data_IF_382941270307
#
_entry.id   IF_382941270307
#
_cell.length_a   1.000
_cell.length_b   1.000
_cell.length_c   1.000
_cell.angle_alpha   90.00
_cell.angle_beta   90.00
_cell.angle_gamma   90.00
#
_symmetry.space_group_name_H-M   'P 1'
#
loop_
_entity.id
_entity.type
_entity.pdbx_description
1 polymer ?
#
# COMPACT_ATOMS: atom_id res chain seq x y z
N UNK A 1 -6.87 28.40 34.64
CA UNK A 1 -6.01 27.76 35.62
C UNK A 1 -5.37 27.83 36.61
N UNK A 2 -5.04 27.87 37.52
CA UNK A 2 -4.51 28.44 38.80
C UNK A 2 -3.02 27.02 39.77
N UNK A 3 -2.42 27.37 39.63
CA UNK A 3 -1.42 26.58 40.31
C UNK A 3 -0.94 27.68 41.44
N UNK A 4 -0.50 26.92 42.88
CA UNK A 4 0.09 27.38 43.71
C UNK A 4 1.62 28.18 43.75
N UNK A 5 1.84 29.23 44.27
CA UNK A 5 3.40 29.67 44.12
C UNK A 5 4.01 29.75 45.45
N UNK A 6 3.47 29.24 46.38
CA UNK A 6 4.15 28.88 48.23
C UNK A 6 4.16 27.42 48.30
N UNK A 7 4.58 27.08 49.17
CA UNK A 7 4.49 25.66 49.69
C UNK A 7 3.33 25.28 50.36
N UNK A 8 2.40 26.28 51.38
CA UNK A 8 1.33 25.68 52.08
C UNK A 8 0.29 26.94 52.01
N UNK A 9 -0.63 26.90 50.70
CA UNK A 9 -1.10 28.20 50.53
C UNK A 9 -2.43 28.47 51.89
N UNK A 10 -2.46 29.48 52.17
CA UNK A 10 -3.44 30.05 52.94
C UNK A 10 -4.38 31.07 52.39
N UNK A 11 -4.01 31.54 51.20
CA UNK A 11 -4.80 32.25 51.11
C UNK A 11 -5.24 32.16 49.57
N UNK A 12 -6.17 31.40 49.15
CA UNK A 12 -6.36 30.88 47.53
C UNK A 12 -6.64 32.28 46.59
N UNK A 13 -6.84 33.36 47.06
CA UNK A 13 -6.48 34.98 46.02
C UNK A 13 -5.30 35.34 45.83
N UNK A 14 -4.31 34.98 47.16
CA UNK A 14 -3.00 35.38 46.82
C UNK A 14 -1.55 34.58 46.35
N UNK A 15 -2.00 33.08 46.83
CA UNK A 15 -1.09 32.17 46.78
C UNK A 15 -1.49 31.38 45.33
N UNK A 16 -2.59 32.02 44.32
CA UNK A 16 -2.63 31.05 43.03
C UNK A 16 -1.92 32.31 42.27
N UNK A 17 -1.32 31.38 41.26
CA UNK A 17 -1.16 32.21 40.17
C UNK A 17 -1.18 31.51 38.68
N UNK A 18 -2.21 32.48 37.90
CA UNK A 18 -2.95 32.00 36.28
C UNK A 18 -1.52 30.78 35.54
N UNK A 19 -1.87 29.95 34.81
CA UNK A 19 -1.46 29.46 33.79
C UNK A 19 -0.84 30.36 32.49
N UNK A 20 -0.12 29.96 32.08
CA UNK A 20 0.66 30.55 31.07
C UNK A 20 -0.52 30.44 29.65
N UNK A 21 -1.48 31.66 29.18
CA UNK A 21 -2.34 31.42 28.15
C UNK A 21 -1.80 31.08 26.99
N UNK A 22 -1.58 29.61 26.10
CA UNK A 22 -1.90 29.58 24.72
C UNK A 22 -0.46 28.39 24.88
N UNK A 23 0.66 28.53 26.45
CA UNK A 23 1.38 27.27 26.81
C UNK A 23 1.29 26.36 27.67
N UNK A 24 -0.01 26.59 28.62
CA UNK A 24 -0.06 25.67 30.02
C UNK A 24 -1.18 25.65 30.32
N UNK A 25 -1.87 24.50 31.01
CA UNK A 25 -3.31 24.88 31.11
C UNK A 25 -3.55 23.97 33.02
N UNK A 26 -4.69 24.13 33.42
CA UNK A 26 -5.00 23.54 34.58
C UNK A 26 -6.22 23.73 34.56
N UNK A 27 -7.23 22.53 34.27
CA UNK A 27 -8.49 22.18 34.36
C UNK A 27 -9.39 21.49 35.44
N UNK A 28 -8.81 21.43 36.78
CA UNK A 28 -9.00 20.94 37.61
C UNK A 28 -8.13 22.54 39.09
N UNK A 29 -9.28 22.69 40.04
CA UNK A 29 -8.41 22.84 41.84
C UNK A 29 -7.61 21.47 41.80
N UNK A 30 -6.36 22.30 41.97
CA UNK A 30 -4.60 21.43 42.56
C UNK A 30 -3.98 21.98 43.58
N UNK A 31 -3.05 21.60 44.28
CA UNK A 31 -1.61 21.28 44.96
C UNK A 31 -0.64 21.89 44.13
N UNK A 32 -0.57 21.93 42.51
CA UNK A 32 0.54 21.74 42.22
C UNK A 32 1.12 23.03 42.16
N UNK A 33 2.95 23.28 41.95
CA UNK A 33 3.44 24.41 41.64
C UNK A 33 3.81 25.28 40.59
N UNK A 34 3.16 24.30 39.57
CA UNK A 34 3.58 24.35 38.05
C UNK A 34 2.01 23.54 37.44
N UNK A 35 1.80 24.76 36.30
CA UNK A 35 0.64 23.96 35.05
C UNK A 35 1.48 23.08 34.53
N UNK A 36 0.12 22.15 33.82
CA UNK A 36 0.43 21.15 32.93
C UNK A 36 1.14 22.38 31.36
N UNK A 37 1.52 21.49 30.33
CA UNK A 37 1.89 21.75 29.06
C UNK A 37 0.77 21.51 28.29
N UNK A 38 0.63 22.78 27.59
CA UNK A 38 -0.83 22.31 26.61
C UNK A 38 -0.29 21.38 25.28
N UNK A 39 -1.12 20.52 24.94
CA UNK A 39 -1.07 19.19 23.88
C UNK A 39 -0.96 19.93 22.67
N UNK A 40 0.30 19.51 21.92
CA UNK A 40 0.68 19.84 20.41
C UNK A 40 0.30 19.01 19.56
N UNK A 41 -0.81 19.42 18.75
CA UNK A 41 -1.21 18.67 17.67
C UNK A 41 -0.81 19.06 16.13
N UNK A 42 0.62 17.88 16.48
CA UNK A 42 1.83 18.05 15.39
C UNK A 42 1.20 17.63 14.12
N UNK A 43 1.25 18.29 13.12
CA UNK A 43 0.42 18.20 11.48
C UNK A 43 1.43 16.71 10.91
N UNK A 44 2.55 16.64 11.20
CA UNK A 44 3.54 15.44 10.81
C UNK A 44 2.80 13.84 11.31
N UNK A 45 1.68 13.93 12.20
CA UNK A 45 0.96 13.09 12.45
C UNK A 45 -0.35 13.30 11.88
N UNK A 46 -0.79 14.16 11.01
CA UNK A 46 -2.16 14.51 10.66
C UNK A 46 -2.99 15.08 11.57
N UNK A 47 -2.72 15.65 12.10
CA UNK A 47 -3.64 16.52 13.21
C UNK A 47 -3.34 18.21 13.06
N UNK A 48 -4.74 18.48 13.49
CA UNK A 48 -4.75 20.10 13.59
C UNK A 48 -5.82 20.27 14.55
N UNK A 49 -5.43 21.73 15.17
CA UNK A 49 -6.17 22.44 16.24
C UNK A 49 -7.55 22.77 15.86
N UNK A 50 -8.33 21.72 17.07
CA UNK A 50 -9.82 22.32 16.88
C UNK A 50 -9.97 23.15 17.77
N UNK A 51 -9.64 23.52 19.06
CA UNK A 51 -9.72 24.61 20.37
C UNK A 51 -8.38 24.64 20.60
N UNK A 52 -7.76 25.92 20.84
CA UNK A 52 -6.95 26.68 20.95
C UNK A 52 -6.42 26.19 22.58
N UNK A 53 -5.60 26.45 23.46
CA UNK A 53 -5.21 25.96 24.85
C UNK A 53 -5.73 26.81 25.43
N UNK A 54 -6.07 26.94 26.83
CA UNK A 54 -6.60 28.27 27.61
C UNK A 54 -5.66 27.50 28.84
N UNK A 55 -6.31 29.04 30.13
CA UNK A 55 -5.44 28.65 31.20
C UNK A 55 -5.88 27.32 32.18
N UNK A 56 -7.29 27.26 31.93
CA UNK A 56 -8.30 26.04 32.07
C UNK A 56 -8.51 24.97 31.23
N UNK A 57 -8.25 24.69 30.06
CA UNK A 57 -8.60 23.84 28.74
C UNK A 57 -7.53 23.65 27.87
N UNK A 58 -7.20 21.84 28.03
CA UNK A 58 -5.90 21.87 26.77
C UNK A 58 -6.40 21.76 25.38
N UNK A 59 -5.13 21.97 24.68
CA UNK A 59 -5.34 21.61 22.98
C UNK A 59 -6.34 20.92 23.39
N UNK A 60 -7.49 21.25 22.39
CA UNK A 60 -8.11 19.82 21.50
C UNK A 60 -7.65 19.40 20.20
N UNK A 61 -7.32 18.46 19.90
CA UNK A 61 -6.87 17.93 18.55
C UNK A 61 -7.09 16.61 18.32
N UNK A 62 -7.67 17.10 16.47
CA UNK A 62 -8.63 16.56 15.74
C UNK A 62 -7.65 16.13 14.56
N UNK A 63 -8.24 14.67 13.54
CA UNK A 63 -7.52 14.89 12.61
C UNK A 63 -7.76 16.12 11.39
N UNK A 64 -6.65 16.21 10.47
CA UNK A 64 -6.91 17.29 9.73
C UNK A 64 -7.54 16.83 8.98
N UNK A 65 -8.22 17.89 7.64
CA UNK A 65 -8.84 17.60 6.68
C UNK A 65 -8.03 16.80 6.07
N UNK A 66 -8.90 15.29 5.37
CA UNK A 66 -8.30 14.68 4.43
C UNK A 66 -7.56 13.51 5.11
N UNK A 67 -7.89 13.30 6.76
CA UNK A 67 -7.41 12.24 7.59
C UNK A 67 -8.58 11.82 8.32
N UNK A 68 -8.15 10.52 9.00
CA UNK A 68 -9.39 9.80 10.07
C UNK A 68 -8.38 9.25 10.76
N UNK A 69 -9.18 8.26 11.39
CA UNK A 69 -8.70 7.56 12.90
C UNK A 69 -9.53 6.73 13.37
N UNK A 70 -9.97 5.47 13.09
CA UNK A 70 -10.69 4.43 13.79
C UNK A 70 -10.61 4.38 14.96
N UNK A 71 -9.73 4.41 15.60
CA UNK A 71 -9.75 4.42 17.20
C UNK A 71 -9.85 5.71 18.29
N UNK A 72 -10.48 5.21 19.21
CA UNK A 72 -11.11 6.54 19.81
C UNK A 72 -9.69 7.52 20.88
N UNK A 73 -8.42 6.46 20.76
CA UNK A 73 -7.41 6.62 21.17
C UNK A 73 -6.74 6.57 19.89
N UNK A 74 -6.08 8.07 19.10
CA UNK A 74 -5.24 7.85 17.55
C UNK A 74 -4.28 8.42 18.10
N UNK A 75 -3.21 7.44 17.92
CA UNK A 75 -2.12 8.39 18.16
C UNK A 75 -1.40 8.58 16.38
N UNK A 76 -2.07 8.20 15.57
CA UNK A 76 -2.13 9.13 14.37
C UNK A 76 -2.96 9.11 13.08
N UNK A 77 -3.56 10.25 12.51
CA UNK A 77 -4.20 10.02 11.45
C UNK A 77 -3.67 9.98 10.05
N UNK A 78 -4.64 8.81 9.68
CA UNK A 78 -4.32 8.11 8.48
C UNK A 78 -5.20 9.05 7.61
N UNK A 79 -3.96 8.84 6.31
CA UNK A 79 -4.87 10.08 5.22
C UNK A 79 -6.01 9.25 4.45
N UNK A 80 -6.78 10.23 3.87
CA UNK A 80 -7.83 9.52 3.47
C UNK A 80 -7.86 8.77 1.93
N UNK A 81 -8.22 7.88 1.76
CA UNK A 81 -7.94 7.51 0.45
C UNK A 81 -8.66 8.49 -0.44
N UNK A 82 -8.28 9.01 -1.64
CA UNK A 82 -8.54 9.53 -2.41
C UNK A 82 -8.76 9.20 -4.27
N UNK A 83 -9.71 8.58 -3.81
CA UNK A 83 -10.67 8.04 -5.71
C UNK A 83 -11.22 8.67 -5.63
N UNK A 84 -11.36 9.16 -7.19
CA UNK A 84 -12.42 9.70 -8.04
C UNK A 84 -13.12 8.38 -8.03
N UNK A 85 -14.63 8.18 -7.26
CA UNK A 85 -15.40 6.94 -7.28
C UNK A 85 -16.19 7.38 -8.23
N UNK A 86 -15.38 6.88 -9.93
CA UNK A 86 -16.38 6.38 -10.60
C UNK A 86 -17.49 5.54 -10.15
N UNK A 87 -18.57 5.44 -9.88
CA UNK A 87 -19.52 4.72 -9.40
C UNK A 87 -19.65 3.41 -10.41
N UNK A 88 -18.88 2.70 -10.31
CA UNK A 88 -19.12 1.31 -11.15
C UNK A 88 -20.44 0.91 -10.41
N UNK A 89 -21.74 0.97 -11.55
CA UNK A 89 -23.17 0.09 -11.37
C UNK A 89 -22.91 -1.14 -11.47
N UNK A 90 -22.10 -1.57 -10.66
CA UNK A 90 -22.23 -3.35 -11.07
C UNK A 90 -23.75 -3.74 -11.27
N UNK A 91 -24.08 -4.31 -12.28
CA UNK A 91 -25.13 -4.51 -13.23
C UNK A 91 -26.50 -4.60 -11.69
N UNK A 92 -27.23 -4.06 -11.81
CA UNK A 92 -28.62 -3.59 -11.05
C UNK A 92 -28.58 -3.05 -9.56
N UNK A 93 -27.55 -3.05 -9.46
CA UNK A 93 -27.52 -2.64 -7.58
C UNK A 93 -27.23 -1.09 -7.59
N UNK A 94 -27.99 -0.11 -6.98
CA UNK A 94 -27.34 1.19 -6.32
C UNK A 94 -27.00 1.18 -4.89
N UNK A 95 -25.62 1.84 -5.06
CA UNK A 95 -24.57 1.93 -3.94
C UNK A 95 -24.65 3.57 -3.55
N UNK A 96 -24.81 3.50 -2.24
CA UNK A 96 -24.38 5.35 -2.01
C UNK A 96 -22.67 5.16 -1.62
N UNK A 97 -22.35 6.34 -1.64
CA UNK A 97 -21.18 7.01 -1.24
C UNK A 97 -21.16 7.64 0.14
N UNK A 98 -20.46 7.34 1.09
CA UNK A 98 -20.14 7.92 2.33
C UNK A 98 -18.22 8.64 2.01
N UNK A 99 -18.08 9.73 1.99
CA UNK A 99 -17.40 10.72 1.92
C UNK A 99 -16.31 10.02 3.06
N UNK A 100 -14.78 10.60 3.02
CA UNK A 100 -14.18 10.27 4.37
C UNK A 100 -14.76 11.38 5.57
N UNK A 101 -14.47 10.47 6.82
CA UNK A 101 -14.46 11.90 7.76
C UNK A 101 -13.67 11.00 9.22
N UNK A 102 -13.59 12.24 9.77
CA UNK A 102 -13.10 12.08 11.19
C UNK A 102 -12.54 10.99 11.57
N UNK A 103 -13.57 9.52 11.51
CA UNK A 103 -14.12 8.68 12.47
C UNK A 103 -13.62 7.56 11.63
N UNK A 104 -13.44 7.88 10.27
CA UNK A 104 -13.17 6.73 9.22
C UNK A 104 -13.15 7.30 7.78
N UNK A 105 -12.84 5.97 7.24
CA UNK A 105 -12.21 6.74 5.72
C UNK A 105 -13.50 6.60 4.56
N UNK A 106 -13.16 6.80 3.47
CA UNK A 106 -14.60 6.18 2.53
C UNK A 106 -14.85 5.07 2.89
N UNK A 107 -16.32 5.12 2.66
CA UNK A 107 -17.31 3.82 2.71
C UNK A 107 -18.82 3.75 1.87
N UNK A 108 -19.14 2.81 1.78
CA UNK A 108 -20.22 2.22 0.45
C UNK A 108 -21.28 2.11 0.94
N UNK A 109 -22.19 2.59 1.44
CA UNK A 109 -23.36 1.76 1.64
C UNK A 109 -24.68 1.34 0.43
N UNK A 110 -24.76 -0.25 0.35
CA UNK A 110 -25.82 -0.74 -0.15
C UNK A 110 -27.58 -0.34 0.38
N UNK A 111 -28.16 0.71 -0.12
CA UNK A 111 -29.77 0.70 0.64
C UNK A 111 -30.52 -0.55 0.37
N UNK A 112 -31.01 -1.62 0.85
CA UNK A 112 -32.21 -2.18 1.03
C UNK A 112 -33.52 -1.55 0.66
N UNK A 113 -34.42 -1.78 0.11
CA UNK A 113 -35.84 -1.31 -0.12
C UNK A 113 -36.42 -1.68 1.20
N UNK A 114 -36.07 -2.46 1.36
CA UNK A 114 -36.96 -3.46 2.75
C UNK A 114 -36.14 -3.69 4.15
N UNK A 115 -35.73 -2.99 4.74
CA UNK A 115 -35.01 -2.93 6.09
C UNK A 115 -33.82 -1.22 6.47
N UNK A 116 -34.56 -1.06 7.70
CA UNK A 116 -33.43 -0.09 8.23
C UNK A 116 -32.39 -0.68 8.77
N UNK A 117 -32.05 -1.95 8.35
CA UNK A 117 -30.36 -2.52 8.76
C UNK A 117 -29.27 -1.86 7.65
N UNK A 118 -28.68 -1.00 7.70
CA UNK A 118 -27.35 -0.50 6.80
C UNK A 118 -26.30 -1.73 7.33
N UNK A 119 -25.99 -2.18 6.04
CA UNK A 119 -24.90 -2.71 6.16
C UNK A 119 -23.86 -1.54 5.43
N UNK A 120 -22.33 -2.23 6.70
CA UNK A 120 -21.62 -0.88 6.11
C UNK A 120 -20.70 -2.27 5.38
N UNK A 121 -20.69 -2.11 4.34
CA UNK A 121 -19.48 -2.69 3.54
C UNK A 121 -18.16 -1.52 3.26
N UNK A 122 -17.19 -2.03 3.54
CA UNK A 122 -15.56 -1.52 2.93
C UNK A 122 -15.87 -0.45 1.53
N UNK A 123 -15.84 0.33 0.90
CA UNK A 123 -16.03 0.56 -0.02
C UNK A 123 -14.56 -0.64 -0.33
N UNK A 124 -14.78 -1.34 -1.53
CA UNK A 124 -13.32 -1.18 -2.48
C UNK A 124 -13.90 -0.12 -3.37
N UNK A 125 -12.94 0.99 -2.97
CA UNK A 125 -12.38 2.02 -3.55
C UNK A 125 -11.39 0.86 -4.92
N UNK A 126 -11.62 1.11 -5.80
CA UNK A 126 -11.31 0.63 -7.22
C UNK A 126 -9.89 1.65 -6.50
N UNK A 127 -8.77 1.57 -6.18
CA UNK A 127 -7.46 0.78 -6.19
C UNK A 127 -7.68 -0.06 -6.93
N UNK A 128 -8.57 -0.07 -8.62
CA UNK A 128 -7.82 -1.44 -9.07
C UNK A 128 -7.05 -2.18 -9.01
N UNK A 129 -7.24 -3.26 -8.69
CA UNK A 129 -6.89 -4.56 -7.23
C UNK A 129 -5.31 -4.17 -7.59
N UNK A 130 -4.88 -3.75 -6.13
CA UNK A 130 -3.43 -4.03 -5.36
C UNK A 130 -3.17 -4.84 -4.87
N UNK A 131 -3.81 -5.86 -5.55
CA UNK A 131 -3.80 -7.17 -4.83
C UNK A 131 -3.43 -8.10 -5.69
N UNK A 132 -3.01 -7.55 -6.94
CA UNK A 132 -1.75 -7.59 -8.35
C UNK A 132 -0.24 -7.65 -7.74
N UNK A 133 -0.22 -7.92 -6.34
CA UNK A 133 1.33 -8.14 -5.74
C UNK A 133 2.01 -8.07 -6.53
N UNK A 134 2.86 -7.00 -6.52
CA UNK A 134 4.18 -6.72 -7.65
C UNK A 134 4.10 -8.12 -9.10
N UNK A 135 3.45 -7.97 -9.84
CA UNK A 135 3.19 -9.52 -10.40
C UNK A 135 3.99 -9.40 -11.64
N UNK A 136 5.44 -10.55 -11.80
CA UNK A 136 6.23 -10.33 -12.69
C UNK A 136 5.61 -10.46 -13.94
N UNK A 137 5.41 -9.41 -14.61
CA UNK A 137 4.61 -8.98 -15.58
C UNK A 137 5.59 -9.84 -16.72
N UNK A 138 6.52 -9.99 -16.60
CA UNK A 138 7.71 -10.59 -17.70
C UNK A 138 6.85 -12.28 -18.21
N UNK A 139 6.80 -12.41 -17.90
CA UNK A 139 6.08 -14.39 -17.98
C UNK A 139 4.60 -14.34 -18.65
N UNK A 140 4.31 -13.11 -18.44
CA UNK A 140 2.52 -12.42 -19.13
C UNK A 140 2.68 -11.38 -20.08
N UNK A 141 4.43 -11.15 -20.65
CA UNK A 141 4.70 -9.72 -21.64
C UNK A 141 3.79 -10.50 -22.77
N UNK A 142 4.07 -12.03 -23.57
CA UNK A 142 3.55 -12.28 -24.79
C UNK A 142 2.24 -12.41 -24.61
N UNK A 143 1.40 -12.98 -23.83
CA UNK A 143 -0.30 -12.13 -23.67
C UNK A 143 -0.77 -10.96 -23.58
N UNK A 144 -0.29 -10.57 -23.17
CA UNK A 144 -0.11 -8.78 -23.04
C UNK A 144 -0.28 -8.18 -24.41
N UNK A 145 0.66 -8.27 -24.50
CA UNK A 145 1.19 -7.56 -25.94
C UNK A 145 0.38 -8.42 -27.49
N UNK A 146 -0.11 -9.52 -27.18
CA UNK A 146 -1.06 -10.45 -28.06
C UNK A 146 -2.66 -9.48 -27.86
N UNK A 147 -3.14 -8.81 -26.93
CA UNK A 147 -4.18 -8.14 -27.00
C UNK A 147 -3.99 -6.84 -27.22
N UNK A 148 -2.56 -6.34 -28.22
CA UNK A 148 -2.71 -4.60 -28.27
C UNK A 148 -2.30 -5.10 -30.09
N UNK A 149 -2.58 -4.16 -31.32
CA UNK A 149 -1.98 -4.17 -32.30
C UNK A 149 -0.23 -3.51 -32.16
N UNK A 150 0.14 -3.41 -33.22
CA UNK A 150 1.70 -2.72 -33.19
C UNK A 150 1.38 -1.40 -33.40
N UNK A 151 0.47 -0.96 -33.57
CA UNK A 151 0.30 0.71 -33.52
C UNK A 151 0.08 1.15 -31.97
N UNK A 152 -0.80 0.63 -31.26
CA UNK A 152 -1.12 0.54 -30.29
C UNK A 152 -0.09 0.41 -28.43
N UNK A 153 0.93 -0.47 -29.15
CA UNK A 153 1.97 -1.28 -28.54
C UNK A 153 3.27 0.33 -28.63
N UNK A 154 3.22 0.68 -30.03
CA UNK A 154 3.93 1.93 -30.39
C UNK A 154 3.66 3.58 -30.00
N UNK A 155 2.22 3.48 -29.69
CA UNK A 155 1.83 4.39 -29.28
C UNK A 155 1.64 4.37 -27.47
N UNK A 156 2.11 3.34 -27.06
CA UNK A 156 1.95 3.03 -25.26
C UNK A 156 3.41 3.41 -25.01
N UNK A 157 4.24 3.03 -25.80
CA UNK A 157 6.02 2.76 -25.34
C UNK A 157 6.02 4.44 -25.65
N UNK A 158 5.34 5.17 -26.66
CA UNK A 158 5.90 6.71 -26.93
C UNK A 158 5.50 7.89 -25.67
N UNK A 159 4.12 7.23 -25.12
CA UNK A 159 3.22 7.92 -24.20
C UNK A 159 4.50 7.86 -22.69
N UNK A 160 4.82 6.74 -22.38
CA UNK A 160 6.04 6.24 -21.22
C UNK A 160 7.67 6.64 -21.90
N UNK A 161 7.55 7.81 -22.74
CA UNK A 161 8.92 8.08 -23.07
C UNK A 161 10.03 7.00 -23.34
N UNK A 162 10.06 5.87 -23.94
CA UNK A 162 11.02 4.89 -23.89
C UNK A 162 11.59 5.62 -25.42
N UNK A 163 13.02 5.82 -25.39
CA UNK A 163 13.36 6.48 -26.67
C UNK A 163 12.84 6.25 -28.25
N UNK A 164 12.98 6.74 -29.00
CA UNK A 164 13.02 6.39 -30.54
C UNK A 164 14.10 5.88 -30.77
N UNK A 165 15.55 5.80 -30.31
CA UNK A 165 16.57 5.02 -30.98
C UNK A 165 16.67 3.62 -30.51
N UNK A 166 15.76 3.06 -29.21
CA UNK A 166 15.13 2.19 -28.61
C UNK A 166 14.14 1.54 -29.32
N UNK A 167 13.44 2.43 -29.68
CA UNK A 167 12.04 1.86 -30.86
C UNK A 167 12.35 1.40 -32.34
N UNK A 168 13.27 2.17 -32.61
CA UNK A 168 14.02 1.54 -33.98
C UNK A 168 14.92 0.89 -34.15
N UNK A 169 15.76 0.29 -33.03
CA UNK A 169 16.63 -0.44 -32.79
C UNK A 169 15.12 -1.51 -32.80
N UNK A 170 14.67 -1.43 -31.78
CA UNK A 170 13.78 -2.99 -31.65
C UNK A 170 12.92 -3.43 -32.38
N UNK A 171 12.27 -2.09 -33.73
CA UNK A 171 12.01 -2.22 -35.08
C UNK A 171 12.71 -3.10 -36.33
N UNK A 172 13.91 -2.71 -36.00
CA UNK A 172 15.60 -3.05 -37.19
C UNK A 172 15.93 -4.62 -36.67
N UNK A 173 15.88 -5.13 -35.47
CA UNK A 173 16.24 -6.39 -34.80
C UNK A 173 15.13 -7.53 -35.45
N UNK A 174 14.01 -7.31 -35.56
CA UNK A 174 13.08 -8.07 -36.00
C UNK A 174 11.86 -7.81 -37.27
N UNK A 175 12.75 -7.60 -38.05
CA UNK A 175 12.06 -6.75 -39.46
C UNK A 175 10.55 -7.71 -40.18
N UNK A 176 10.48 -9.20 -39.16
CA UNK A 176 9.51 -10.06 -40.04
C UNK A 176 8.39 -10.46 -39.38
N UNK A 177 9.02 -10.53 -38.01
CA UNK A 177 7.82 -11.07 -36.78
C UNK A 177 7.15 -9.91 -36.35
N UNK A 178 5.93 -9.84 -36.71
CA UNK A 178 5.58 -8.38 -35.59
C UNK A 178 5.10 -8.88 -34.10
N UNK A 179 4.74 -9.70 -33.77
CA UNK A 179 4.34 -10.70 -32.07
C UNK A 179 5.80 -9.93 -31.69
N UNK A 180 6.58 -10.47 -31.99
CA UNK A 180 8.55 -10.51 -31.83
C UNK A 180 8.46 -8.64 -31.18
N UNK A 181 8.51 -7.92 -31.98
CA UNK A 181 8.73 -6.37 -32.08
C UNK A 181 7.71 -5.61 -31.33
N UNK A 182 6.33 -6.73 -31.16
CA UNK A 182 5.98 -6.02 -29.63
C UNK A 182 6.35 -6.67 -28.68
N UNK A 183 6.80 -7.61 -28.28
CA UNK A 183 7.34 -7.98 -27.21
C UNK A 183 8.73 -7.24 -26.41
N UNK A 184 9.59 -6.98 -27.77
CA UNK A 184 10.48 -6.13 -27.30
C UNK A 184 10.05 -4.67 -27.17
N UNK A 185 9.50 -4.12 -27.81
CA UNK A 185 8.97 -3.11 -27.59
C UNK A 185 8.45 -2.71 -26.28
N UNK A 186 7.67 -3.97 -25.57
CA UNK A 186 7.02 -3.56 -24.11
C UNK A 186 7.99 -4.37 -23.24
N UNK A 187 8.87 -4.61 -23.49
CA UNK A 187 10.01 -5.06 -22.77
C UNK A 187 10.91 -3.99 -22.09
N UNK A 188 11.06 -3.31 -23.33
CA UNK A 188 11.94 -2.07 -23.27
C UNK A 188 11.42 -1.19 -22.09
N UNK A 189 9.90 -0.83 -22.53
CA UNK A 189 9.27 -0.19 -21.33
C UNK A 189 9.29 -0.64 -19.91
N UNK A 190 8.99 -2.03 -20.43
CA UNK A 190 8.69 -2.38 -18.45
C UNK A 190 10.17 -2.88 -18.02
N UNK A 191 11.19 -2.94 -18.85
CA UNK A 191 12.42 -2.34 -17.75
C UNK A 191 13.02 -1.03 -17.24
N UNK A 192 12.69 -0.54 -17.99
CA UNK A 192 12.73 1.42 -18.67
C UNK A 192 11.70 2.09 -16.74
N UNK A 193 10.77 1.29 -16.85
CA UNK A 193 9.95 1.33 -15.47
C UNK A 193 9.92 1.51 -14.25
N UNK A 194 10.45 -0.58 -13.97
CA UNK A 194 10.82 -1.21 -13.34
C UNK A 194 9.07 -1.81 -12.94
N UNK A 195 9.60 -3.01 -12.03
CA UNK A 195 8.28 -3.40 -11.66
C UNK A 195 7.66 -3.65 -10.80
N UNK A 196 7.99 -2.62 -10.02
CA UNK A 196 6.62 -1.95 -8.84
C UNK A 196 5.82 -1.52 -9.37
N UNK A 197 4.73 -1.54 -9.27
CA UNK A 197 3.36 -1.23 -10.00
C UNK A 197 3.52 -0.82 -11.37
N UNK A 198 3.80 -1.86 -11.83
CA UNK A 198 3.88 -1.96 -13.51
C UNK A 198 2.53 -2.16 -14.41
N UNK A 199 2.14 -3.15 -13.37
CA UNK A 199 0.88 -3.81 -13.85
C UNK A 199 -0.55 -2.23 -13.82
N UNK A 200 -0.15 -1.61 -12.26
CA UNK A 200 -1.47 -0.66 -12.18
C UNK A 200 -1.04 0.51 -13.54
N UNK A 201 0.02 0.92 -13.79
CA UNK A 201 0.79 1.70 -14.78
C UNK A 201 0.11 1.39 -16.41
N UNK A 202 0.05 0.29 -16.38
CA UNK A 202 -0.25 -0.79 -17.52
C UNK A 202 -1.72 -0.30 -17.81
N UNK A 203 -2.41 -0.51 -16.95
CA UNK A 203 -4.46 -0.56 -16.96
C UNK A 203 -4.22 0.66 -17.10
N UNK A 204 -3.80 1.72 -16.23
CA UNK A 204 -4.37 2.93 -16.12
C UNK A 204 -4.06 3.62 -17.77
N UNK A 205 -2.92 3.80 -18.21
CA UNK A 205 -2.23 4.11 -19.48
C UNK A 205 -2.89 3.67 -20.25
N UNK A 206 -3.28 1.88 -20.80
CA UNK A 206 -4.31 2.08 -21.75
C UNK A 206 -5.42 2.70 -21.82
N UNK A 207 -6.50 3.00 -20.59
CA UNK A 207 -7.36 3.31 -20.99
C UNK A 207 -7.14 5.11 -20.87
N UNK A 208 -6.30 5.54 -20.85
CA UNK A 208 -6.18 7.23 -20.79
C UNK A 208 -5.76 7.32 -22.39
N UNK A 209 -5.18 6.46 -23.23
CA UNK A 209 -4.97 6.04 -24.24
C UNK A 209 -5.90 5.28 -25.17
N UNK A 210 -7.43 5.79 -24.65
CA UNK A 210 -8.53 5.32 -24.96
C UNK A 210 -8.71 3.67 -25.98
N UNK A 211 -7.29 3.06 -25.05
CA UNK A 211 -7.27 1.47 -25.79
C UNK A 211 -7.88 0.50 -24.75
N UNK A 212 -9.67 0.56 -24.24
CA UNK A 212 -10.24 0.63 -23.06
C UNK A 212 -10.41 -1.11 -22.98
N UNK A 213 -10.66 -1.59 -24.67
CA UNK A 213 -11.16 -3.28 -25.19
C UNK A 213 -9.78 -4.20 -24.70
N UNK A 214 -8.48 -3.40 -25.21
CA UNK A 214 -7.47 -4.15 -24.46
C UNK A 214 -7.08 -4.14 -22.92
N UNK A 215 -7.29 -2.79 -22.18
CA UNK A 215 -7.07 -3.39 -20.63
C UNK A 215 -7.90 -4.52 -20.03
N UNK A 216 -9.38 -4.29 -21.11
CA UNK A 216 -10.25 -4.61 -20.02
C UNK A 216 -9.70 -6.48 -20.52
N UNK A 217 -9.16 -6.75 -21.57
CA UNK A 217 -9.06 -8.28 -21.97
C UNK A 217 -7.50 -8.41 -21.25
N UNK A 218 -6.81 -7.97 -21.30
CA UNK A 218 -5.81 -7.65 -20.19
C UNK A 218 -5.76 -8.02 -18.70
N UNK A 219 -6.79 -7.29 -18.51
CA UNK A 219 -7.00 -7.64 -16.67
C UNK A 219 -7.88 -9.11 -16.69
N UNK A 220 -8.80 -9.05 -17.61
CA UNK A 220 -9.19 -10.51 -17.59
C UNK A 220 -8.04 -11.93 -17.65
N UNK A 221 -7.21 -11.81 -18.53
CA UNK A 221 -6.63 -12.83 -18.44
C UNK A 221 -5.07 -13.02 -17.27
N UNK A 222 -4.76 -11.75 -16.87
CA UNK A 222 -4.08 -11.61 -15.88
C UNK A 222 -4.73 -11.69 -14.13
N UNK A 223 -6.04 -12.18 -14.11
CA UNK A 223 -6.99 -12.34 -13.04
C UNK A 223 -7.14 -13.96 -12.79
N UNK A 224 -7.65 -14.26 -13.82
CA UNK A 224 -7.27 -16.16 -14.74
C UNK A 224 -6.24 -16.58 -14.54
N UNK A 225 -4.44 -16.25 -14.88
CA UNK A 225 -4.02 -16.61 -14.56
C UNK A 225 -3.79 -16.71 -13.10
N UNK A 226 -3.51 -16.19 -11.86
CA UNK A 226 -3.49 -15.58 -10.65
C UNK A 226 -4.45 -16.59 -10.36
N UNK A 227 -5.78 -16.50 -10.32
CA UNK A 227 -6.69 -17.55 -9.54
C UNK A 227 -6.40 -19.19 -10.35
N UNK A 228 -5.81 -19.39 -11.42
CA UNK A 228 -5.63 -21.18 -11.54
C UNK A 228 -4.16 -20.93 -10.36
N UNK A 229 -3.88 -20.34 -9.96
CA UNK A 229 -2.62 -20.66 -9.54
C UNK A 229 -2.48 -21.12 -7.97
N UNK A 230 -3.62 -20.51 -7.43
CA UNK A 230 -3.91 -20.79 -5.65
C UNK A 230 -4.43 -22.45 -5.60
N UNK A 231 -5.25 -23.09 -6.86
CA UNK A 231 -6.11 -24.06 -6.75
C UNK A 231 -5.10 -25.21 -6.79
N UNK A 232 -3.38 -25.22 -6.95
CA UNK A 232 -2.95 -25.92 -7.31
C UNK A 232 -1.86 -26.52 -5.41
N UNK A 233 -2.24 -25.73 -4.96
CA UNK A 233 -2.28 -25.98 -3.53
C UNK A 233 -2.45 -27.32 -2.75
N UNK A 234 -1.77 -28.17 -3.10
CA UNK A 234 -1.86 -29.42 -1.83
C UNK A 234 -1.07 -29.28 -1.01
N UNK A 235 -2.60 -29.18 -0.21
CA UNK A 235 -2.47 -28.80 1.37
C UNK A 235 -1.62 -30.43 1.99
N UNK A 236 -0.46 -30.40 2.41
CA UNK A 236 0.04 -30.95 3.53
C UNK A 236 -0.55 -30.71 4.89
N UNK A 237 -1.15 -31.51 5.63
CA UNK A 237 -1.92 -31.27 6.92
C UNK A 237 -0.65 -32.31 8.01
N UNK A 238 0.13 -31.69 8.34
CA UNK A 238 0.58 -33.02 9.02
C UNK A 238 0.09 -33.44 10.67
N UNK A 239 -0.60 -34.16 10.75
CA UNK A 239 -1.18 -35.31 11.22
C UNK A 239 -1.02 -35.98 11.32
N UNK A 240 -0.70 -37.45 11.95
CA UNK A 240 -0.74 -39.01 12.33
C UNK A 240 0.24 -39.71 10.99
N UNK A 241 1.04 -40.18 12.29
CA UNK A 241 2.33 -41.26 11.91
C UNK A 241 2.32 -42.18 11.45
N UNK A 242 3.67 -42.44 11.14
CA UNK A 242 4.04 -43.75 10.60
C UNK A 242 2.93 -44.69 9.43
N UNK A 243 3.83 -45.02 8.21
CA UNK A 243 3.93 -46.16 7.70
C UNK A 243 5.09 -45.99 6.16
N UNK A 244 6.21 -46.45 6.35
CA UNK A 244 7.01 -47.59 5.18
C UNK A 244 6.74 -46.93 3.39
N UNK A 245 7.97 -46.69 3.04
CA UNK A 245 7.95 -47.86 1.79
C UNK A 245 7.71 -47.14 0.39
N UNK A 246 8.27 -46.21 -0.25
CA UNK A 246 9.49 -46.46 -1.11
C UNK A 246 10.32 -45.38 -1.99
N UNK A 247 11.79 -45.99 -1.82
CA UNK A 247 12.77 -44.96 -2.94
C UNK A 247 12.50 -45.53 -4.19
N UNK A 248 13.45 -44.69 -5.23
CA UNK A 248 13.65 -45.08 -7.01
C UNK A 248 12.84 -44.47 -7.82
N UNK A 249 13.84 -43.52 -8.68
CA UNK A 249 15.37 -43.87 -9.39
C UNK A 249 15.35 -42.69 -9.94
N UNK A 250 16.86 -42.60 -9.41
CA UNK A 250 17.88 -41.09 -10.30
C UNK A 250 18.55 -42.37 -11.23
N UNK A 251 19.04 -41.20 -12.14
CA UNK A 251 20.61 -41.81 -12.98
C UNK A 251 21.53 -40.57 -13.28
N UNK A 252 22.02 -40.42 -12.62
CA UNK A 252 23.71 -40.89 -11.91
C UNK A 252 24.73 -40.76 -13.38
N UNK A 253 25.64 -40.10 -12.94
CA UNK A 253 26.77 -40.69 -12.96
C UNK A 253 27.63 -39.51 -12.79
N UNK A 254 28.67 -39.57 -11.48
CA UNK A 254 30.12 -40.44 -11.30
C UNK A 254 31.07 -39.60 -12.20
N UNK A 255 32.34 -39.43 -11.61
CA UNK A 255 33.45 -39.57 -10.70
C UNK A 255 33.60 -38.52 -9.88
N UNK A 256 34.14 -38.54 -8.61
CA UNK A 256 34.81 -38.81 -7.66
C UNK A 256 36.66 -38.63 -7.85
N UNK A 257 36.92 -38.50 -6.25
CA UNK A 257 38.40 -37.92 -6.06
C UNK A 257 38.28 -37.85 -4.35
N UNK A 258 37.74 -38.02 -3.19
CA UNK A 258 38.60 -38.17 -1.93
C UNK A 258 39.79 -38.15 -2.20
N UNK A 259 41.20 -37.49 -1.56
CA UNK A 259 41.41 -37.06 0.44
C UNK A 259 42.46 -36.60 0.04
N UNK A 260 43.09 -35.97 1.69
CA UNK A 260 42.87 -36.40 2.88
C UNK A 260 44.65 -36.11 2.76
N UNK A 261 45.00 -35.26 4.22
CA UNK A 261 46.29 -34.88 5.05
C UNK A 261 46.07 -33.79 5.49
N UNK A 262 45.57 -33.33 6.75
CA UNK A 262 46.45 -33.57 8.15
C UNK A 262 47.70 -32.82 8.36
N UNK A 263 47.55 -31.42 8.94
CA UNK A 263 48.01 -31.03 10.26
C UNK A 263 49.54 -30.79 9.86
N UNK A 264 50.38 -30.06 10.16
CA UNK A 264 51.69 -29.37 11.38
C UNK A 264 51.22 -27.73 11.94
N UNK A 265 51.60 -28.23 13.06
CA UNK A 265 52.33 -26.81 13.96
C UNK A 265 53.16 -26.49 13.86
N UNK A 266 53.02 -25.18 14.17
CA UNK A 266 54.81 -24.93 15.04
C UNK A 266 55.13 -23.59 14.51
N UNK A 267 54.50 -22.21 15.47
CA UNK A 267 55.00 -21.22 16.18
C UNK A 267 56.53 -20.05 15.48
N UNK A 268 56.66 -18.92 15.49
CA UNK A 268 57.17 -17.82 16.58
C UNK A 268 58.51 -17.33 15.78
N UNK A 269 58.83 -16.15 14.96
CA UNK A 269 59.16 -14.90 15.86
C UNK A 269 59.04 -13.55 14.96
N UNK A 270 58.46 -12.61 15.61
CA UNK A 270 58.21 -10.98 15.22
C UNK A 270 59.69 -11.03 15.45
N UNK A 271 60.64 -10.35 14.48
CA UNK A 271 61.66 -9.08 14.96
C UNK A 271 61.28 -7.93 14.00
#
# INVERSE_FOLDING_TARGET
GFVKNVSCPTDIIKHCVPCEKGKEFMDHPNELDKCWRCRLCDSTFGWEVVKNCTPEENTQCACAKNYYCNSVECDHCQQCTTGKSTGVIHKRKKYKLQNCITTGDLSCFRTSPNTTLRKTYKCQVHSFPFTLLDADLSSHVPGIVAEMTLAEVKKFVRHHHVSEPAIDQSIQDCLGDTSEQKIRLFRAWYQSHGMKGAYGTLISSLKELKMCAAADKIEEKLKAAISNSQEGGQSCNPDTEQSKTCCQKGRSSYNDSTELSKAYTGSLEET
#
